data_IF_710321032202
#
_entry.id   IF_710321032202
#
_cell.length_a   1.000
_cell.length_b   1.000
_cell.length_c   1.000
_cell.angle_alpha   90.00
_cell.angle_beta   90.00
_cell.angle_gamma   90.00
#
_symmetry.space_group_name_H-M   'P 1'
#
loop_
_entity.id
_entity.type
_entity.pdbx_description
1 polymer ?
#
# COMPACT_ATOMS: atom_id res chain seq x y z
N UNK A 1 5.98 -6.72 -2.24
CA UNK A 1 5.49 -6.03 -0.39
C UNK A 1 4.90 -6.78 0.22
N UNK A 2 3.25 -6.93 0.38
CA UNK A 2 1.96 -7.28 0.55
C UNK A 2 2.23 -8.61 0.14
N UNK A 3 2.17 -9.01 -1.60
CA UNK A 3 2.58 -9.64 -2.09
C UNK A 3 3.25 -10.77 -2.23
N UNK A 4 4.68 -10.66 -1.49
CA UNK A 4 5.51 -11.29 -1.21
C UNK A 4 4.77 -12.17 0.02
N UNK A 5 4.94 -11.30 1.05
CA UNK A 5 4.07 -11.47 2.64
C UNK A 5 3.35 -12.09 2.74
N UNK A 6 2.20 -12.13 2.20
CA UNK A 6 0.98 -12.69 1.65
C UNK A 6 0.18 -13.25 2.76
N UNK A 7 0.23 -11.92 3.61
CA UNK A 7 -0.83 -12.03 4.99
C UNK A 7 -1.92 -11.60 4.83
N UNK A 8 -2.61 -11.51 4.03
CA UNK A 8 -3.83 -11.42 3.82
C UNK A 8 -4.44 -12.38 2.68
N UNK A 9 -5.84 -12.36 2.71
CA UNK A 9 -6.90 -13.70 2.32
C UNK A 9 -6.99 -13.10 1.16
N UNK A 10 -7.27 -11.78 0.47
CA UNK A 10 -6.76 -11.04 -0.63
C UNK A 10 -6.56 -12.04 -1.74
N UNK A 11 -4.64 -11.80 -1.27
CA UNK A 11 -3.87 -12.82 -2.73
C UNK A 11 -4.31 -13.66 -2.98
N UNK A 12 -5.01 -14.67 -2.16
CA UNK A 12 -5.39 -16.25 -2.12
C UNK A 12 -6.82 -16.09 -3.48
N UNK A 13 -7.68 -14.97 -2.80
CA UNK A 13 -8.72 -14.59 -3.67
C UNK A 13 -9.01 -14.37 -5.22
N UNK A 14 -7.58 -13.75 -5.26
CA UNK A 14 -6.86 -13.47 -6.58
C UNK A 14 -6.41 -14.30 -7.25
N UNK A 15 -5.44 -15.36 -6.70
CA UNK A 15 -4.68 -16.77 -7.30
C UNK A 15 -3.48 -15.94 -7.62
N UNK A 16 -2.73 -14.24 -6.90
CA UNK A 16 -1.89 -13.88 -6.91
C UNK A 16 -0.74 -14.27 -6.30
N UNK A 17 0.81 -14.51 -6.76
CA UNK A 17 1.32 -15.07 -5.95
C UNK A 17 2.88 -14.18 -6.55
N UNK A 18 4.12 -13.68 -5.94
CA UNK A 18 5.00 -13.46 -5.83
C UNK A 18 6.34 -13.88 -5.37
N UNK A 19 7.55 -13.84 -6.24
CA UNK A 19 8.86 -14.79 -5.61
C UNK A 19 9.87 -14.05 -5.64
N UNK A 20 9.61 -12.61 -6.16
CA UNK A 20 10.75 -11.56 -6.33
C UNK A 20 11.93 -11.66 -5.04
N UNK A 21 13.60 -11.70 -5.24
CA UNK A 21 14.07 -11.37 -4.26
C UNK A 21 14.74 -9.84 -3.51
N UNK A 22 13.40 -9.06 -4.35
CA UNK A 22 13.46 -7.74 -3.40
C UNK A 22 12.54 -7.06 -3.69
N UNK A 23 12.39 -6.14 -2.58
CA UNK A 23 10.90 -5.46 -2.85
C UNK A 23 11.04 -4.19 -1.89
N UNK A 24 9.61 -3.26 -3.06
CA UNK A 24 9.97 -1.57 -1.79
C UNK A 24 8.62 -1.88 -1.22
N UNK A 25 8.39 -0.88 -0.43
CA UNK A 25 7.03 -1.04 0.36
C UNK A 25 6.88 0.73 0.44
N UNK A 26 5.97 0.90 0.37
CA UNK A 26 5.19 2.86 1.06
C UNK A 26 5.04 2.72 2.57
N UNK A 27 5.33 3.15 3.13
CA UNK A 27 4.44 3.29 4.60
C UNK A 27 4.45 4.72 4.63
N UNK A 28 2.84 4.76 5.47
CA UNK A 28 2.00 6.28 5.92
C UNK A 28 2.78 6.52 7.07
N UNK A 29 4.12 6.95 7.40
CA UNK A 29 4.68 6.96 8.86
C UNK A 29 5.29 8.18 9.15
N UNK A 30 5.59 8.84 10.27
CA UNK A 30 5.94 10.31 10.56
C UNK A 30 7.30 9.85 10.80
N UNK A 31 7.99 8.64 11.30
CA UNK A 31 9.14 8.16 11.69
C UNK A 31 9.62 7.15 10.69
N UNK A 32 10.94 7.37 10.99
CA UNK A 32 11.47 5.66 10.42
C UNK A 32 10.87 4.58 11.32
N UNK A 33 10.90 3.14 11.26
CA UNK A 33 10.37 2.07 11.52
C UNK A 33 11.63 1.59 12.74
N UNK A 34 11.57 1.35 13.48
CA UNK A 34 12.61 0.41 14.07
C UNK A 34 12.83 -0.62 13.75
N UNK A 35 14.20 -0.93 14.43
CA UNK A 35 14.98 -2.10 13.63
C UNK A 35 14.18 -3.71 13.07
N UNK A 36 13.16 -4.00 14.44
CA UNK A 36 12.28 -5.25 14.61
C UNK A 36 11.53 -5.29 13.59
N UNK A 37 10.90 -4.00 13.33
CA UNK A 37 9.89 -3.97 12.47
C UNK A 37 10.41 -4.33 10.76
N UNK A 38 11.73 -3.81 10.72
CA UNK A 38 12.44 -3.97 9.64
C UNK A 38 12.86 -5.04 9.55
N UNK A 39 13.16 -6.13 10.46
CA UNK A 39 13.85 -7.41 10.53
C UNK A 39 12.67 -8.00 10.03
N UNK A 40 10.76 -7.83 10.65
CA UNK A 40 9.54 -8.72 10.73
C UNK A 40 9.37 -8.87 9.66
N UNK A 41 9.76 -7.26 8.48
CA UNK A 41 9.22 -7.15 7.17
C UNK A 41 9.94 -8.25 6.46
N UNK A 42 11.52 -8.57 6.38
CA UNK A 42 12.22 -8.83 5.24
C UNK A 42 11.90 -10.60 5.92
N UNK A 43 11.26 -11.07 7.08
CA UNK A 43 11.33 -12.25 7.22
C UNK A 43 10.01 -12.48 6.92
N UNK A 44 9.08 -11.88 6.74
CA UNK A 44 7.58 -12.27 6.28
C UNK A 44 7.76 -12.07 4.80
N UNK A 45 8.49 -11.04 3.95
CA UNK A 45 8.45 -10.66 3.25
C UNK A 45 9.75 -12.06 2.36
N UNK A 46 10.08 -13.08 2.90
CA UNK A 46 11.03 -14.11 2.40
C UNK A 46 12.52 -13.26 1.95
N UNK A 47 12.96 -12.20 2.09
CA UNK A 47 14.06 -11.59 1.61
C UNK A 47 15.12 -11.78 1.89
N UNK A 48 15.92 -12.02 1.04
CA UNK A 48 17.44 -12.80 1.10
C UNK A 48 18.50 -11.88 2.29
N UNK A 49 18.21 -10.70 2.32
CA UNK A 49 18.65 -9.77 3.43
C UNK A 49 17.66 -8.10 3.21
N UNK A 50 18.05 -7.06 4.64
CA UNK A 50 18.18 -6.24 4.50
C UNK A 50 18.03 -5.26 3.56
N UNK A 51 19.22 -4.93 2.78
CA UNK A 51 19.56 -4.58 1.44
C UNK A 51 18.62 -4.52 -0.02
N UNK A 52 18.13 -5.80 0.48
CA UNK A 52 16.80 -6.43 -0.55
C UNK A 52 15.19 -5.48 -0.61
N UNK A 53 15.17 -4.76 0.66
CA UNK A 53 14.43 -4.15 1.20
C UNK A 53 13.91 -2.33 1.04
N UNK A 54 13.88 -1.57 0.48
CA UNK A 54 13.40 -0.72 0.12
C UNK A 54 12.11 0.05 1.02
N UNK A 55 12.29 1.25 1.89
CA UNK A 55 10.89 1.42 2.77
C UNK A 55 11.08 2.86 2.22
N UNK A 56 9.80 3.15 1.18
CA UNK A 56 9.39 4.56 1.48
C UNK A 56 8.40 5.31 2.13
N UNK A 57 9.03 6.38 3.10
CA UNK A 57 8.17 6.64 4.07
C UNK A 57 7.34 8.12 3.77
N UNK A 58 5.88 7.94 3.78
CA UNK A 58 5.35 9.02 3.19
C UNK A 58 4.26 9.69 4.39
N UNK A 59 5.10 10.60 5.45
CA UNK A 59 3.78 11.34 6.26
C UNK A 59 2.61 11.99 5.87
N UNK A 60 1.55 11.90 6.35
CA UNK A 60 0.03 12.15 5.93
C UNK A 60 -0.37 13.33 5.37
N UNK A 61 0.99 14.61 5.95
CA UNK A 61 1.25 15.90 6.09
C UNK A 61 2.38 16.31 4.97
N UNK A 62 2.63 14.95 4.54
CA UNK A 62 3.53 15.43 3.16
C UNK A 62 3.35 15.37 1.70
N UNK A 63 3.52 16.04 0.76
CA UNK A 63 2.88 16.08 -0.26
C UNK A 63 3.18 14.46 -1.03
N UNK A 64 4.01 14.40 -0.50
CA UNK A 64 3.54 12.61 -1.16
C UNK A 64 2.88 11.40 -0.24
N UNK A 65 3.06 11.87 0.84
CA UNK A 65 1.30 11.43 1.53
C UNK A 65 0.04 12.18 1.08
N UNK A 66 0.02 13.11 0.55
CA UNK A 66 -1.55 13.61 0.30
C UNK A 66 -1.29 13.27 -1.05
N UNK A 67 -0.50 13.21 -2.22
CA UNK A 67 -0.39 12.70 -3.29
C UNK A 67 -0.95 11.19 -3.66
N UNK A 68 -0.10 10.32 -2.86
CA UNK A 68 -0.52 8.60 -2.88
C UNK A 68 -1.82 8.61 -2.39
N UNK A 69 -2.68 9.44 -1.14
CA UNK A 69 -3.81 8.72 -0.88
C UNK A 69 -5.01 9.37 -2.03
N UNK A 70 -4.86 10.05 -2.41
CA UNK A 70 -5.49 10.52 -3.52
C UNK A 70 -5.52 9.67 -4.98
N UNK A 71 -4.07 9.30 -5.02
CA UNK A 71 -3.85 8.31 -5.97
C UNK A 71 -4.64 6.81 -6.39
N UNK A 72 -5.44 6.50 -5.01
CA UNK A 72 -5.32 5.41 -4.85
C UNK A 72 -7.45 5.42 -4.96
N UNK A 73 -7.80 6.67 -5.26
CA UNK A 73 -9.27 6.63 -5.62
C UNK A 73 -9.55 5.57 -6.90
N UNK A 74 -9.03 4.70 -7.26
CA UNK A 74 -9.39 3.66 -8.43
C UNK A 74 -9.29 2.79 -7.56
N UNK A 75 -8.31 2.44 -6.66
CA UNK A 75 -8.21 1.55 -5.63
C UNK A 75 -9.46 1.67 -4.68
N UNK A 76 -10.07 2.89 -4.25
CA UNK A 76 -11.12 2.23 -3.72
C UNK A 76 -12.22 2.02 -3.77
N UNK A 77 -12.68 2.64 -4.93
CA UNK A 77 -13.47 1.69 -5.95
C UNK A 77 -13.74 0.06 -6.20
N UNK A 78 -12.29 -0.26 -6.49
CA UNK A 78 -12.08 -1.66 -6.71
C UNK A 78 -12.45 -2.22 -5.39
N UNK A 79 -11.33 -1.78 -4.31
CA UNK A 79 -12.12 -2.25 -3.08
C UNK A 79 -13.30 -2.81 -2.95
N UNK A 80 -14.34 -1.33 -3.20
CA UNK A 80 -15.86 -1.54 -2.81
C UNK A 80 -16.57 -2.95 -3.69
N UNK A 81 -16.24 -2.90 -5.28
CA UNK A 81 -16.42 -3.51 -6.02
C UNK A 81 -16.10 -5.07 -5.83
N UNK A 82 -14.93 -5.45 -4.42
CA UNK A 82 -14.60 -6.54 -4.08
C UNK A 82 -15.61 -7.01 -3.07
N UNK A 83 -15.41 -5.97 -2.30
CA UNK A 83 -16.28 -5.68 -0.40
C UNK A 83 -17.76 -6.39 -0.97
N UNK A 84 -18.33 -5.57 -2.06
CA UNK A 84 -19.86 -6.43 -2.29
C UNK A 84 -19.99 -7.88 -3.35
N UNK A 85 -18.89 -8.52 -3.57
CA UNK A 85 -18.67 -9.56 -4.19
C UNK A 85 -18.76 -10.14 -5.73
N UNK A 86 -18.82 -8.55 -6.29
CA UNK A 86 -18.83 -8.26 -7.47
C UNK A 86 -17.54 -9.25 -8.44
N UNK A 87 -17.66 -9.92 -9.33
CA UNK A 87 -16.76 -10.91 -9.73
C UNK A 87 -15.51 -9.93 -10.63
N UNK A 88 -14.32 -9.73 -9.72
CA UNK A 88 -13.11 -8.94 -10.54
C UNK A 88 -12.99 -9.17 -11.74
N UNK A 89 -12.97 -10.48 -11.84
CA UNK A 89 -13.10 -10.43 -13.61
C UNK A 89 -13.22 -10.42 -14.39
N UNK A 90 -14.86 -9.40 -13.94
CA UNK A 90 -15.59 -8.92 -14.89
C UNK A 90 -15.33 -7.57 -14.82
N UNK A 91 -14.39 -6.86 -14.30
CA UNK A 91 -13.95 -5.69 -14.81
C UNK A 91 -12.70 -5.60 -14.97
N UNK A 92 -12.90 -5.05 -16.74
CA UNK A 92 -11.94 -5.00 -17.75
C UNK A 92 -10.78 -3.95 -17.87
N UNK A 93 -11.38 -2.99 -17.06
CA UNK A 93 -10.25 -1.76 -17.03
C UNK A 93 -11.15 -0.19 -16.19
N UNK A 94 -10.62 0.52 -15.85
CA UNK A 94 -10.76 1.52 -14.74
C UNK A 94 -9.75 2.73 -14.73
N UNK A 95 -10.43 4.28 -15.17
CA UNK A 95 -9.72 5.59 -14.72
C UNK A 95 -10.46 6.12 -13.53
N UNK A 96 -9.38 6.27 -12.46
CA UNK A 96 -10.45 7.21 -11.57
C UNK A 96 -9.63 8.77 -11.78
N UNK A 97 -10.18 10.19 -11.37
CA UNK A 97 -9.41 10.94 -10.77
C UNK A 97 -10.37 11.89 -9.78
N UNK A 98 -9.40 12.16 -9.08
CA UNK A 98 -9.67 12.89 -6.90
C UNK A 98 -8.74 14.03 -6.99
N UNK A 99 -9.41 15.59 -6.58
CA UNK A 99 -8.41 16.77 -6.13
C UNK A 99 -7.53 16.11 -5.37
N UNK A 100 -6.12 17.08 -5.22
CA UNK A 100 -5.56 16.89 -4.35
C UNK A 100 -6.13 18.19 -2.92
N UNK A 101 -6.28 17.44 -2.04
CA UNK A 101 -6.32 18.29 -0.58
C UNK A 101 -5.26 19.52 -0.74
N UNK A 102 -6.09 20.32 -0.16
CA UNK A 102 -4.65 21.67 0.07
C UNK A 102 -3.77 20.95 1.77
N UNK A 103 -2.74 21.38 2.03
CA UNK A 103 -2.04 20.91 3.26
C UNK A 103 -2.51 20.52 4.11
N UNK A 104 -2.88 20.27 4.95
CA UNK A 104 -3.27 20.02 6.64
C UNK A 104 -2.51 20.07 7.82
N UNK A 105 -3.06 20.32 8.76
CA UNK A 105 -2.34 21.40 9.84
C UNK A 105 -2.03 19.98 10.92
N UNK A 106 -2.39 19.21 10.68
CA UNK A 106 -2.05 17.90 11.91
C UNK A 106 -2.71 16.89 10.75
N UNK A 107 -2.83 15.14 11.38
CA UNK A 107 -2.57 14.24 10.90
C UNK A 107 -4.23 13.88 10.79
N UNK A 108 -4.96 13.77 11.60
CA UNK A 108 -6.82 14.00 11.72
C UNK A 108 -7.34 14.84 10.32
N UNK A 109 -7.05 16.08 10.62
CA UNK A 109 -7.31 16.81 9.30
C UNK A 109 -6.95 16.25 8.33
N UNK A 110 -5.87 15.86 7.78
CA UNK A 110 -5.10 15.31 6.86
C UNK A 110 -5.96 13.71 6.19
N UNK A 111 -5.98 13.23 7.54
CA UNK A 111 -6.92 12.14 7.21
C UNK A 111 -9.04 12.29 6.26
N UNK A 112 -9.24 13.24 7.15
CA UNK A 112 -10.52 13.50 6.71
C UNK A 112 -11.00 13.88 5.45
#
# INVERSE_FOLDING_TARGET
>A
GRILAQKEPLFNELGLTDNATNTTLVLEVDKIPPQEIIDKIVQDCHLPSAEALTLILTPTRSLAGCVQIVARVLEVAMHKVHTLHFPLERVIDGMGSAPLPPPAKDFVTAMG
#
